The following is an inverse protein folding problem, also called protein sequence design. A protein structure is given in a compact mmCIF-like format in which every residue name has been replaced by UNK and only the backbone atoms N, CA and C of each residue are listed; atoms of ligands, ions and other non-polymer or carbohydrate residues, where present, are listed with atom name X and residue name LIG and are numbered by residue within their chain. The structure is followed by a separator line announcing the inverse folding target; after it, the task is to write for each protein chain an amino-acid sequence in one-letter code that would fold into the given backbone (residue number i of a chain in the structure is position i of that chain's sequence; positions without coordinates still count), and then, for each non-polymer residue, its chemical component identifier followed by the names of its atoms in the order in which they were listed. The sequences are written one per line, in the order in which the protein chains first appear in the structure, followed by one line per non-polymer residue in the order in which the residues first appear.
data_IF_955393463909
#
_entry.id   IF_955393463909
#
_cell.length_a   1.000
_cell.length_b   1.000
_cell.length_c   1.000
_cell.angle_alpha   90.00
_cell.angle_beta   90.00
_cell.angle_gamma   90.00
#
_symmetry.space_group_name_H-M   'P 1'
#
loop_
_entity.id
_entity.type
_entity.pdbx_description
1 polymer ?
#
# COMPACT_ATOMS: atom_id res chain seq x y z
N UNK A 1 -24.40 43.88 -9.81
CA UNK A 1 -24.99 42.92 -11.17
C UNK A 1 -24.12 43.15 -12.48
N UNK A 2 -23.24 42.98 -13.06
CA UNK A 2 -22.83 43.44 -14.12
C UNK A 2 -22.85 42.70 -15.00
N UNK A 3 -22.97 43.04 -16.45
CA UNK A 3 -22.89 41.86 -17.61
C UNK A 3 -21.23 41.70 -17.91
N UNK A 4 -21.08 40.25 -17.91
CA UNK A 4 -19.90 39.25 -18.53
C UNK A 4 -20.71 39.89 -20.38
N UNK A 5 -19.62 39.84 -21.56
CA UNK A 5 -19.52 40.02 -22.65
C UNK A 5 -19.22 38.79 -23.28
N UNK A 6 -19.56 38.18 -24.16
CA UNK A 6 -19.77 36.64 -24.81
C UNK A 6 -18.26 36.33 -25.75
N UNK A 7 -17.66 35.35 -24.98
CA UNK A 7 -16.66 34.44 -26.07
C UNK A 7 -16.75 33.73 -27.06
N UNK A 8 -16.51 34.50 -28.09
CA UNK A 8 -16.05 33.95 -29.81
C UNK A 8 -15.14 32.64 -29.43
N UNK A 9 -15.60 31.41 -29.80
CA UNK A 9 -14.88 30.14 -30.14
C UNK A 9 -14.03 30.27 -31.22
N UNK A 10 -13.19 29.47 -31.49
CA UNK A 10 -12.28 30.02 -32.65
C UNK A 10 -12.96 28.56 -33.87
N UNK A 11 -12.90 29.15 -35.17
CA UNK A 11 -13.30 28.35 -36.10
C UNK A 11 -12.36 26.40 -36.19
N UNK A 12 -13.36 25.49 -36.28
CA UNK A 12 -12.43 24.15 -36.97
C UNK A 12 -12.50 24.13 -38.54
N UNK A 13 -11.35 24.09 -38.86
CA UNK A 13 -10.94 23.68 -40.55
C UNK A 13 -11.12 22.16 -40.35
N UNK A 14 -11.97 22.23 -41.51
CA UNK A 14 -12.21 20.71 -42.01
C UNK A 14 -10.67 20.45 -42.87
N UNK A 15 -9.63 19.28 -42.35
CA UNK A 15 -8.96 18.26 -43.14
C UNK A 15 -9.74 17.51 -43.95
N UNK A 16 -9.74 17.36 -45.42
CA UNK A 16 -9.89 15.83 -46.28
C UNK A 16 -8.69 14.97 -45.66
N UNK A 17 -9.36 13.77 -45.61
CA UNK A 17 -8.16 12.71 -46.02
C UNK A 17 -8.80 11.55 -47.16
N UNK A 18 -8.04 11.78 -48.16
CA UNK A 18 -8.16 10.39 -49.05
C UNK A 18 -7.26 9.28 -48.64
N UNK A 19 -8.13 8.36 -49.47
CA UNK A 19 -7.76 7.21 -48.80
C UNK A 19 -6.44 6.64 -49.25
N UNK A 20 -6.01 5.10 -48.81
CA UNK A 20 -4.85 4.17 -49.16
C UNK A 20 -4.81 3.28 -48.05
N UNK A 21 -5.59 1.87 -48.92
CA UNK A 21 -5.55 0.82 -48.05
C UNK A 21 -4.09 0.06 -48.56
N UNK A 22 -3.26 -0.24 -46.94
CA UNK A 22 -2.32 -1.76 -47.27
C UNK A 22 -2.49 -2.03 -45.87
N UNK A 23 -2.63 -3.62 -45.62
CA UNK A 23 -2.28 -4.24 -44.93
C UNK A 23 -0.84 -4.96 -44.65
N UNK A 24 -0.07 -4.27 -43.14
CA UNK A 24 0.66 -5.05 -42.90
C UNK A 24 0.81 -5.32 -41.07
N UNK A 25 0.38 -6.26 -41.26
CA UNK A 25 0.51 -6.74 -39.63
C UNK A 25 1.52 -7.17 -39.35
N UNK A 26 3.15 -6.77 -38.76
CA UNK A 26 3.82 -7.50 -38.05
C UNK A 26 3.58 -6.79 -36.66
N UNK A 27 3.40 -7.76 -35.52
CA UNK A 27 3.19 -7.77 -34.30
C UNK A 27 5.22 -6.38 -33.77
N UNK A 28 4.29 -5.51 -32.70
CA UNK A 28 6.24 -4.83 -32.25
C UNK A 28 5.12 -4.13 -30.84
N UNK A 29 4.33 -5.01 -30.07
CA UNK A 29 4.17 -5.02 -28.62
C UNK A 29 4.85 -5.59 -27.94
N UNK A 30 6.11 -4.45 -27.34
CA UNK A 30 7.21 -4.94 -26.65
C UNK A 30 7.19 -3.66 -26.16
N UNK A 31 6.24 -2.80 -25.15
CA UNK A 31 6.42 -1.36 -24.82
C UNK A 31 6.23 -1.69 -23.24
N UNK A 32 6.49 -1.37 -21.82
CA UNK A 32 6.69 -1.69 -20.99
C UNK A 32 5.73 -2.15 -19.91
N UNK A 33 5.91 -3.71 -18.89
CA UNK A 33 5.38 -4.08 -18.00
C UNK A 33 6.02 -3.62 -16.64
N UNK A 34 6.55 -2.62 -17.09
CA UNK A 34 7.44 -2.30 -15.72
C UNK A 34 6.79 -1.05 -14.81
N UNK A 35 5.50 -0.39 -14.73
CA UNK A 35 5.31 0.28 -14.65
C UNK A 35 3.72 0.58 -13.44
N UNK A 36 3.48 -0.79 -13.13
CA UNK A 36 2.40 -1.21 -12.56
C UNK A 36 2.50 -2.01 -11.24
N UNK A 37 3.53 -1.60 -10.58
CA UNK A 37 4.06 -1.64 -9.22
C UNK A 37 4.22 -1.42 -7.65
N UNK A 38 3.51 -0.02 -7.58
CA UNK A 38 3.56 0.74 -7.04
C UNK A 38 2.26 1.16 -6.10
N UNK A 39 1.89 0.18 -4.91
CA UNK A 39 1.41 0.40 -3.82
C UNK A 39 0.41 -1.54 -3.53
N UNK A 40 0.55 -1.77 -2.36
CA UNK A 40 -0.11 -3.00 -1.65
C UNK A 40 -1.68 -3.28 -2.08
N UNK A 41 -2.27 -2.13 -1.72
CA UNK A 41 -3.62 -2.10 -2.34
C UNK A 41 -3.82 -1.74 -4.31
N UNK A 42 -2.85 -0.83 -4.57
CA UNK A 42 -2.70 -0.40 -6.47
C UNK A 42 -2.30 -2.17 -6.93
N UNK A 43 -1.38 -3.10 -6.32
CA UNK A 43 -0.82 -4.14 -6.85
C UNK A 43 -1.87 -5.20 -7.08
N UNK A 44 -3.21 -5.06 -5.98
CA UNK A 44 -4.17 -5.54 -5.91
C UNK A 44 -5.31 -5.17 -7.04
N UNK A 45 -5.45 -3.78 -7.38
CA UNK A 45 -6.28 -3.06 -8.42
C UNK A 45 -5.85 -3.63 -10.07
N UNK A 46 -4.63 -3.43 -9.97
CA UNK A 46 -3.72 -3.57 -11.32
C UNK A 46 -3.71 -4.81 -11.57
N UNK A 47 -4.08 -6.08 -10.90
CA UNK A 47 -4.34 -7.74 -10.58
C UNK A 47 -5.73 -7.59 -11.08
N UNK A 48 -6.84 -7.10 -10.21
CA UNK A 48 -8.04 -6.69 -10.65
C UNK A 48 -8.57 -6.72 -12.17
N UNK A 49 -8.07 -5.60 -12.65
CA UNK A 49 -8.14 -4.33 -13.87
C UNK A 49 -7.35 -5.93 -15.18
N UNK A 50 -6.48 -6.34 -14.86
CA UNK A 50 -5.41 -7.46 -15.69
C UNK A 50 -6.51 -8.83 -15.79
N UNK A 51 -7.38 -9.21 -14.70
CA UNK A 51 -7.97 -10.21 -14.83
C UNK A 51 -8.85 -11.06 -16.16
N UNK A 52 -8.70 -11.02 -16.91
CA UNK A 52 -9.25 -11.87 -17.95
C UNK A 52 -8.61 -13.24 -17.64
N UNK A 53 -9.77 -14.21 -16.93
CA UNK A 53 -9.63 -15.84 -17.23
C UNK A 53 -8.32 -16.95 -17.41
N UNK A 54 -7.77 -16.23 -15.99
CA UNK A 54 -6.82 -17.30 -15.63
C UNK A 54 -7.21 -17.79 -14.26
N UNK A 55 -6.96 -18.99 -14.47
CA UNK A 55 -7.59 -19.92 -13.51
C UNK A 55 -6.46 -19.68 -11.68
N UNK A 56 -7.18 -19.90 -10.64
CA UNK A 56 -6.59 -19.01 -9.42
C UNK A 56 -5.64 -19.99 -8.99
N UNK A 57 -5.09 -21.11 -9.23
CA UNK A 57 -3.86 -21.77 -9.07
C UNK A 57 -2.55 -21.19 -9.83
N UNK A 58 -2.97 -21.63 -11.35
CA UNK A 58 -2.43 -21.26 -12.32
C UNK A 58 -1.22 -19.62 -11.89
N UNK A 59 -2.14 -18.84 -11.66
CA UNK A 59 -2.21 -17.11 -11.27
C UNK A 59 -1.27 -16.75 -9.89
N UNK A 60 -1.68 -17.58 -8.53
CA UNK A 60 -0.82 -17.45 -7.62
C UNK A 60 0.09 -17.78 -7.87
N UNK A 61 0.94 -18.94 -8.15
CA UNK A 61 2.30 -19.35 -8.74
C UNK A 61 2.86 -18.07 -9.95
N UNK A 62 2.35 -17.72 -10.76
CA UNK A 62 2.56 -16.71 -11.48
C UNK A 62 2.94 -15.10 -10.84
N UNK A 63 1.92 -14.92 -10.02
CA UNK A 63 2.06 -13.52 -9.13
C UNK A 63 3.54 -14.11 -8.22
N UNK A 64 3.23 -14.79 -7.47
CA UNK A 64 4.21 -15.05 -5.92
C UNK A 64 5.46 -15.23 -6.83
N UNK A 65 5.61 -15.83 -7.83
CA UNK A 65 6.74 -16.00 -8.73
C UNK A 65 7.54 -14.75 -10.10
N UNK A 66 6.24 -13.56 -10.36
CA UNK A 66 6.33 -13.58 -11.83
C UNK A 66 7.17 -11.53 -10.82
N UNK A 67 5.99 -11.43 -9.73
CA UNK A 67 6.40 -10.45 -9.03
C UNK A 67 7.75 -10.19 -8.68
N UNK A 68 8.32 -11.44 -8.18
CA UNK A 68 10.12 -11.47 -7.96
C UNK A 68 10.81 -11.81 -9.24
N UNK A 69 10.43 -12.31 -9.67
CA UNK A 69 11.24 -12.79 -10.77
C UNK A 69 11.56 -12.33 -11.48
N UNK A 70 11.19 -10.72 -11.78
CA UNK A 70 11.54 -9.81 -13.02
C UNK A 70 12.27 -8.65 -11.95
N UNK A 71 12.16 -8.89 -11.05
CA UNK A 71 12.98 -8.10 -10.22
C UNK A 71 14.71 -8.56 -10.05
N UNK A 72 15.07 -9.39 -10.33
CA UNK A 72 16.95 -9.49 -10.19
C UNK A 72 17.30 -8.72 -11.28
N UNK A 73 16.95 -8.03 -12.42
CA UNK A 73 17.11 -6.82 -13.02
C UNK A 73 17.29 -5.47 -12.45
N UNK A 74 16.01 -5.81 -11.97
CA UNK A 74 15.64 -4.09 -11.33
C UNK A 74 16.48 -3.81 -9.98
N UNK A 75 16.46 -5.06 -9.32
CA UNK A 75 17.46 -5.16 -8.21
C UNK A 75 19.23 -4.33 -8.60
N UNK A 76 19.47 -5.04 -9.26
CA UNK A 76 20.87 -4.43 -9.97
C UNK A 76 20.80 -3.25 -10.51
N UNK A 77 19.95 -2.54 -10.83
CA UNK A 77 19.90 -1.21 -10.68
C UNK A 77 18.90 -0.08 -10.77
N UNK A 78 18.45 0.69 -9.31
CA UNK A 78 18.33 1.01 -8.82
C UNK A 78 18.30 2.60 -8.84
N UNK A 79 17.40 3.11 -9.48
CA UNK A 79 17.92 4.50 -10.07
C UNK A 79 17.66 5.92 -9.01
N UNK A 80 18.86 5.91 -8.88
CA UNK A 80 19.15 6.96 -7.72
C UNK A 80 19.13 8.82 -8.12
N UNK A 81 19.00 8.90 -9.46
CA UNK A 81 18.71 9.91 -9.91
C UNK A 81 17.45 10.73 -10.09
N UNK A 82 16.30 9.41 -10.36
CA UNK A 82 14.73 10.02 -9.96
C UNK A 82 14.77 9.53 -9.02
N UNK A 83 15.13 8.39 -7.92
CA UNK A 83 14.59 8.20 -6.65
C UNK A 83 15.66 8.50 -5.79
N UNK A 84 16.27 9.48 -5.46
CA UNK A 84 17.43 9.81 -4.33
C UNK A 84 16.76 9.80 -3.35
N UNK A 85 15.80 10.59 -2.97
CA UNK A 85 15.75 9.84 -1.15
C UNK A 85 15.42 8.27 -0.84
N UNK A 86 15.45 7.22 -1.63
CA UNK A 86 14.90 6.13 -1.29
C UNK A 86 16.96 5.28 -1.59
N UNK A 87 17.18 5.71 -2.06
CA UNK A 87 19.08 5.80 -2.14
C UNK A 87 19.66 6.69 -0.94
N UNK A 88 19.38 6.88 0.20
CA UNK A 88 19.21 7.78 1.02
C UNK A 88 19.03 6.84 2.68
N UNK A 89 19.75 6.89 3.82
CA UNK A 89 19.51 5.96 4.77
C UNK A 89 18.14 6.25 4.87
N UNK A 90 17.37 5.37 5.41
CA UNK A 90 18.03 3.98 5.74
C UNK A 90 17.36 3.29 4.88
N UNK A 91 16.98 3.49 3.94
CA UNK A 91 16.07 2.76 2.76
C UNK A 91 17.30 1.82 1.66
N UNK A 92 18.91 2.54 1.07
CA UNK A 92 19.51 2.37 0.61
C UNK A 92 19.37 1.68 -0.45
N UNK A 93 18.08 1.81 -1.30
CA UNK A 93 18.06 0.87 -2.43
C UNK A 93 19.01 0.55 -3.31
N UNK A 94 19.96 1.35 -3.58
CA UNK A 94 21.07 0.94 -4.73
C UNK A 94 21.82 -0.09 -3.89
N UNK A 95 21.71 -0.48 -2.65
CA UNK A 95 22.50 -1.91 -2.10
C UNK A 95 21.38 -2.91 -2.03
N UNK A 96 20.16 -2.60 -2.18
CA UNK A 96 19.24 -4.18 -2.42
C UNK A 96 19.93 -5.04 -3.50
N UNK A 97 20.08 -6.28 -2.93
CA UNK A 97 20.98 -7.30 -3.39
C UNK A 97 19.52 -8.77 -4.09
N UNK A 98 20.10 -9.45 -4.74
CA UNK A 98 19.18 -10.43 -5.45
C UNK A 98 18.88 -11.42 -3.86
N UNK A 99 20.08 -11.77 -3.06
CA UNK A 99 19.59 -12.67 -1.79
C UNK A 99 18.58 -11.69 -0.80
N UNK A 100 18.94 -10.48 -0.46
CA UNK A 100 17.93 -9.71 -0.20
C UNK A 100 16.05 -10.32 -0.25
N UNK A 101 16.31 -9.89 -1.55
CA UNK A 101 14.88 -10.64 -2.34
C UNK A 101 14.34 -11.42 -1.95
N UNK A 102 15.77 -12.67 -2.39
CA UNK A 102 15.37 -14.42 -1.89
C UNK A 102 14.71 -14.26 -0.18
N UNK A 103 15.55 -13.76 0.43
CA UNK A 103 15.05 -13.67 1.71
C UNK A 103 14.08 -13.22 2.33
N UNK A 104 13.53 -12.50 1.53
CA UNK A 104 11.73 -11.64 1.45
C UNK A 104 11.24 -12.87 1.68
N UNK A 105 11.29 -13.55 0.20
CA UNK A 105 10.21 -14.16 -0.47
C UNK A 105 10.28 -15.63 0.54
N UNK A 106 11.21 -16.10 1.21
CA UNK A 106 11.38 -17.18 2.23
C UNK A 106 11.35 -17.41 3.60
N UNK A 107 11.17 -15.61 3.73
CA UNK A 107 11.54 -15.49 5.57
C UNK A 107 10.46 -14.72 5.62
N UNK A 108 10.13 -13.80 4.81
CA UNK A 108 9.11 -12.78 5.12
C UNK A 108 9.74 -11.28 4.99
N UNK A 109 8.90 -10.89 5.10
CA UNK A 109 9.45 -9.00 5.38
C UNK A 109 10.53 -8.61 6.59
N UNK A 110 9.94 -9.09 7.59
CA UNK A 110 10.63 -8.63 8.53
C UNK A 110 11.01 -10.00 9.83
N UNK A 111 12.19 -10.67 8.81
CA UNK A 111 12.76 -11.88 9.94
C UNK A 111 12.64 -11.88 11.31
N UNK A 112 14.03 -10.76 10.72
CA UNK A 112 14.51 -10.21 12.64
C UNK A 112 13.88 -9.36 13.53
N UNK A 113 12.59 -9.35 12.92
CA UNK A 113 11.88 -9.21 14.32
C UNK A 113 11.46 -7.59 14.18
N UNK A 114 12.10 -6.66 13.16
CA UNK A 114 11.78 -5.49 12.85
C UNK A 114 11.40 -5.08 11.46
N UNK A 115 10.60 -4.31 11.33
CA UNK A 115 10.58 -3.38 10.35
C UNK A 115 11.44 -3.30 9.24
N UNK A 116 11.42 -4.02 8.09
CA UNK A 116 12.77 -4.07 7.06
C UNK A 116 11.54 -2.51 5.77
N UNK A 117 12.71 -1.71 6.28
CA UNK A 117 12.49 -0.30 5.26
C UNK A 117 13.18 -0.62 3.89
N UNK A 118 13.98 -1.71 3.39
CA UNK A 118 14.12 -1.80 2.37
C UNK A 118 13.17 -2.58 1.25
N UNK A 119 11.75 -2.88 1.71
CA UNK A 119 11.23 -2.97 1.03
C UNK A 119 10.31 -2.12 0.03
N UNK A 120 10.14 -0.96 0.67
CA UNK A 120 10.27 0.59 0.05
C UNK A 120 10.92 0.70 -1.21
N UNK A 121 12.11 -0.72 -1.72
CA UNK A 121 12.90 -0.09 -3.01
C UNK A 121 11.96 -0.59 -3.69
N UNK A 122 10.72 -1.27 -3.57
CA UNK A 122 9.90 -1.97 -4.41
C UNK A 122 8.42 -0.85 -4.91
N UNK A 123 8.50 0.34 -4.11
CA UNK A 123 7.16 0.78 -4.47
C UNK A 123 7.63 2.74 -4.34
N UNK A 124 8.66 2.90 -5.33
CA UNK A 124 9.25 4.12 -5.88
C UNK A 124 8.03 5.32 -5.75
N UNK A 125 6.80 4.59 -5.91
CA UNK A 125 5.54 6.26 -5.78
C UNK A 125 5.33 6.52 -4.55
N UNK A 126 5.98 6.21 -3.53
CA UNK A 126 5.62 6.67 -1.86
C UNK A 126 7.06 7.23 -1.55
N UNK A 127 8.05 7.39 -1.97
CA UNK A 127 9.29 7.87 -1.90
C UNK A 127 9.26 9.29 -0.89
N UNK A 128 8.14 10.19 -1.83
CA UNK A 128 8.04 11.49 -0.46
C UNK A 128 7.26 10.67 0.81
N UNK A 129 6.13 9.92 1.25
CA UNK A 129 5.67 9.52 1.71
C UNK A 129 6.22 9.22 3.05
N UNK A 130 7.11 7.82 2.37
CA UNK A 130 8.47 7.32 3.38
C UNK A 130 9.33 8.07 3.58
N UNK A 131 10.18 8.93 3.13
CA UNK A 131 11.12 9.90 3.56
C UNK A 131 10.60 10.55 4.62
N UNK A 132 9.46 11.18 4.53
CA UNK A 132 8.77 12.21 5.76
C UNK A 132 8.59 11.31 6.82
N UNK A 133 7.99 10.04 6.30
CA UNK A 133 7.60 9.62 7.66
C UNK A 133 8.78 8.93 8.25
N UNK A 134 9.45 7.83 8.03
CA UNK A 134 10.94 7.47 8.57
C UNK A 134 12.04 7.92 8.54
N UNK A 135 12.55 9.34 7.93
CA UNK A 135 13.85 9.77 7.37
C UNK A 135 13.44 10.99 8.83
N UNK A 136 12.45 11.62 8.06
CA UNK A 136 11.94 13.37 8.73
C UNK A 136 11.37 12.86 10.14
N UNK A 137 11.00 11.77 10.01
CA UNK A 137 9.72 11.84 11.63
C UNK A 137 8.72 12.90 11.66
N UNK A 138 8.28 13.20 10.85
CA UNK A 138 7.12 13.94 10.54
C UNK A 138 5.98 13.33 10.05
N UNK A 139 5.32 12.48 11.21
CA UNK A 139 4.14 11.58 10.89
C UNK A 139 3.26 12.71 10.55
N UNK A 140 2.93 13.97 10.91
CA UNK A 140 1.82 14.32 10.27
C UNK A 140 1.78 15.25 8.88
N UNK A 141 2.97 15.37 8.76
CA UNK A 141 3.42 16.29 7.08
C UNK A 141 3.49 14.61 6.59
N UNK A 142 3.69 13.52 6.93
CA UNK A 142 3.64 12.14 5.69
C UNK A 142 2.18 11.75 6.02
N UNK A 143 1.60 11.94 6.63
CA UNK A 143 -0.23 11.48 6.49
C UNK A 143 -0.65 12.59 5.70
N UNK A 144 -0.43 13.85 5.38
CA UNK A 144 -0.79 14.69 4.67
C UNK A 144 -0.52 14.26 2.85
N UNK A 145 0.54 14.05 3.13
CA UNK A 145 1.78 13.62 1.60
C UNK A 145 0.79 12.45 0.97
N UNK A 146 0.65 10.69 1.74
CA UNK A 146 -0.64 10.32 1.74
C UNK A 146 -1.67 10.39 1.52
N UNK A 147 -2.40 11.39 2.16
CA UNK A 147 -4.10 11.51 1.94
C UNK A 147 -3.86 12.70 0.56
N UNK A 148 -2.72 13.19 0.07
CA UNK A 148 -3.06 14.32 -1.02
C UNK A 148 -2.92 13.19 -2.23
N UNK A 149 -1.89 12.22 -2.29
CA UNK A 149 -1.63 11.07 -2.99
C UNK A 149 -2.65 10.16 -3.81
N UNK A 150 -3.64 9.80 -2.65
CA UNK A 150 -4.67 9.01 -2.65
C UNK A 150 -5.68 9.74 -3.56
N UNK A 151 -6.07 10.90 -3.34
CA UNK A 151 -7.21 12.06 -3.54
C UNK A 151 -6.81 12.31 -5.24
N UNK A 152 -5.44 12.71 -5.49
CA UNK A 152 -5.45 13.17 -6.78
C UNK A 152 -5.06 11.53 -7.80
N UNK A 153 -4.54 11.20 -7.23
CA UNK A 153 -4.11 9.99 -8.46
C UNK A 153 -4.83 8.92 -8.27
N UNK A 154 -5.83 8.70 -7.45
CA UNK A 154 -6.62 7.37 -6.88
C UNK A 154 -8.25 7.59 -6.92
N UNK A 155 -8.88 7.79 -7.51
CA UNK A 155 -10.20 7.99 -7.08
C UNK A 155 -10.64 6.74 -7.02
N UNK A 156 -11.23 6.62 -5.98
CA UNK A 156 -12.07 5.28 -5.37
C UNK A 156 -11.09 4.59 -4.37
N UNK A 157 -9.66 4.59 -4.11
CA UNK A 157 -9.17 4.46 -3.35
C UNK A 157 -9.47 4.96 -1.68
N UNK A 158 -10.53 6.26 -1.38
CA UNK A 158 -10.72 6.95 -0.60
C UNK A 158 -11.20 5.98 0.49
N UNK A 159 -12.21 5.53 -0.27
CA UNK A 159 -13.63 4.09 0.32
C UNK A 159 -12.33 2.91 1.10
N UNK A 160 -11.33 2.53 0.59
CA UNK A 160 -10.61 1.39 0.88
C UNK A 160 -9.47 1.56 2.25
N UNK A 161 -9.51 2.96 1.81
CA UNK A 161 -8.43 3.39 3.15
C UNK A 161 -9.29 3.97 4.27
N UNK A 162 -10.36 4.84 4.01
CA UNK A 162 -11.12 5.38 5.19
C UNK A 162 -11.72 4.23 5.98
N UNK A 163 -12.10 2.95 4.84
CA UNK A 163 -12.87 1.30 5.91
C UNK A 163 -11.46 0.60 6.67
N UNK A 164 -10.34 0.61 5.93
CA UNK A 164 -9.68 0.43 7.08
C UNK A 164 -9.13 0.67 7.91
N UNK A 165 -8.72 2.50 7.97
CA UNK A 165 -8.66 3.29 9.50
C UNK A 165 -9.37 2.91 10.29
N UNK A 166 -11.03 2.35 10.16
CA UNK A 166 -11.98 2.21 10.86
C UNK A 166 -12.06 1.22 11.54
N UNK A 167 -11.42 -0.30 10.55
CA UNK A 167 -11.85 -1.56 10.82
C UNK A 167 -10.94 -1.60 11.70
N UNK A 168 -9.21 -0.93 10.89
CA UNK A 168 -8.13 -1.96 12.30
C UNK A 168 -7.83 -1.12 13.47
N UNK A 169 -8.87 -0.04 13.39
CA UNK A 169 -8.87 0.72 14.77
C UNK A 169 -8.41 1.60 14.95
N UNK A 170 -7.67 2.13 13.94
CA UNK A 170 -6.32 3.37 13.67
C UNK A 170 -6.74 4.77 14.20
N UNK A 171 -8.52 5.04 14.00
CA UNK A 171 -8.81 6.10 14.64
C UNK A 171 -9.16 5.87 16.24
N UNK A 172 -9.48 5.32 17.01
CA UNK A 172 -9.17 5.18 18.75
C UNK A 172 -8.07 4.36 18.97
N UNK A 173 -6.78 4.26 17.97
CA UNK A 173 -5.54 3.94 18.58
C UNK A 173 -4.97 5.70 19.19
N UNK A 174 -4.63 5.53 20.28
CA UNK A 174 -3.59 6.24 21.86
C UNK A 174 -2.55 6.29 21.65
N UNK A 175 -2.42 5.10 21.17
CA UNK A 175 -0.74 4.50 21.82
C UNK A 175 -0.12 5.69 20.85
N UNK A 176 -0.09 5.30 19.48
CA UNK A 176 0.58 6.23 18.34
C UNK A 176 0.45 7.84 18.46
N UNK A 177 1.33 8.51 18.91
CA UNK A 177 1.19 9.92 18.74
C UNK A 177 2.78 10.31 17.78
N UNK A 178 2.74 11.55 17.86
CA UNK A 178 2.95 12.13 16.24
C UNK A 178 4.80 11.94 16.55
N UNK A 179 5.44 11.86 17.91
CA UNK A 179 6.81 11.10 18.12
C UNK A 179 6.79 9.54 18.10
N UNK A 180 6.21 8.77 17.97
CA UNK A 180 5.89 7.05 17.47
C UNK A 180 7.13 6.99 16.48
N UNK A 181 8.43 6.43 17.17
CA UNK A 181 9.78 5.76 16.42
C UNK A 181 9.06 4.73 16.13
N UNK A 182 9.47 3.87 14.98
CA UNK A 182 9.64 2.26 13.86
C UNK A 182 9.90 1.37 15.09
N UNK A 183 10.94 1.76 16.22
CA UNK A 183 11.09 0.60 16.96
C UNK A 183 10.29 0.66 18.11
N UNK A 184 9.21 1.39 18.13
CA UNK A 184 8.08 1.70 19.47
C UNK A 184 6.51 0.93 18.65
N UNK A 185 6.99 0.94 17.24
CA UNK A 185 5.94 0.73 16.28
C UNK A 185 6.10 -1.15 16.16
N UNK A 186 7.29 -1.35 16.01
CA UNK A 186 7.50 -2.96 15.97
C UNK A 186 7.07 -3.72 17.32
N UNK A 187 7.20 -2.74 19.18
CA UNK A 187 6.84 -2.98 19.72
C UNK A 187 5.11 -3.32 19.78
N UNK A 188 4.60 -2.15 19.23
CA UNK A 188 2.87 -2.57 19.22
C UNK A 188 2.44 -3.86 17.98
N UNK A 189 3.18 -4.02 17.05
CA UNK A 189 3.32 -4.76 15.97
C UNK A 189 2.89 -6.28 16.57
N UNK A 190 4.56 -6.17 17.57
CA UNK A 190 4.35 -7.88 18.73
C UNK A 190 3.55 -7.84 19.51
N UNK A 191 3.04 -6.54 19.90
CA UNK A 191 1.83 -6.46 21.22
C UNK A 191 0.49 -7.34 20.42
N UNK A 192 0.47 -6.48 19.00
CA UNK A 192 -0.86 -6.71 18.60
C UNK A 192 -0.58 -8.48 17.85
N UNK A 193 0.03 -8.43 17.00
CA UNK A 193 0.13 -9.89 16.22
C UNK A 193 0.98 -11.08 16.65
N UNK A 194 2.01 -10.68 17.74
CA UNK A 194 2.90 -11.63 18.27
C UNK A 194 3.83 -11.82 17.39
N UNK A 195 4.51 -13.18 16.79
CA UNK A 195 5.44 -13.16 15.91
C UNK A 195 4.93 -13.07 14.42
N UNK A 196 3.41 -13.58 14.39
CA UNK A 196 3.14 -13.55 13.19
C UNK A 196 2.98 -12.26 11.99
N UNK A 197 3.32 -11.26 12.60
CA UNK A 197 3.41 -10.32 11.73
C UNK A 197 4.59 -10.53 10.22
N UNK A 198 6.03 -10.85 10.99
CA UNK A 198 7.39 -10.78 10.43
C UNK A 198 7.15 -12.43 9.77
N UNK A 199 6.28 -12.91 9.44
CA UNK A 199 5.61 -13.58 7.76
C UNK A 199 5.34 -12.79 7.29
N UNK A 200 4.86 -11.59 7.46
CA UNK A 200 4.02 -10.85 6.21
C UNK A 200 4.81 -11.04 4.81
N UNK A 201 4.51 -11.04 3.50
CA UNK A 201 5.16 -11.06 2.76
C UNK A 201 5.71 -12.19 2.10
N UNK A 202 5.93 -13.50 2.66
CA UNK A 202 6.19 -14.83 2.39
C UNK A 202 5.26 -15.23 1.17
N UNK A 203 6.07 -15.60 0.21
CA UNK A 203 4.96 -16.14 -0.88
C UNK A 203 4.04 -17.34 -0.27
N UNK A 204 3.67 -17.73 0.23
CA UNK A 204 2.78 -18.39 0.97
C UNK A 204 1.52 -17.65 1.11
N UNK A 205 1.97 -16.64 2.21
CA UNK A 205 1.09 -15.82 2.91
C UNK A 205 0.71 -14.60 1.60
N UNK A 206 1.25 -14.23 0.91
CA UNK A 206 1.53 -13.57 -0.30
C UNK A 206 0.02 -14.14 -0.99
N UNK A 207 0.43 -15.45 -1.61
CA UNK A 207 -0.58 -16.07 -2.18
C UNK A 207 -2.07 -16.52 -1.66
N UNK A 208 -2.12 -16.66 -0.44
CA UNK A 208 -3.42 -16.72 0.13
C UNK A 208 -3.91 -15.31 0.32
N UNK A 209 -2.82 -14.42 0.67
CA UNK A 209 -3.70 -12.90 0.54
C UNK A 209 -4.38 -12.18 -0.41
N UNK A 210 -3.47 -12.88 -1.49
CA UNK A 210 -3.73 -12.58 -3.28
C UNK A 210 -5.46 -13.10 -3.68
N UNK A 211 -5.21 -14.95 -3.76
CA UNK A 211 -6.47 -15.58 -3.72
C UNK A 211 -7.67 -15.29 -2.93
N UNK A 212 -7.87 -14.96 -1.44
CA UNK A 212 -8.46 -14.29 -0.67
C UNK A 212 -9.03 -13.07 -0.77
N UNK A 213 -8.21 -12.13 -1.73
CA UNK A 213 -8.72 -10.49 -1.83
C UNK A 213 -9.46 -10.58 -3.14
N UNK A 214 -8.93 -11.52 -3.90
CA UNK A 214 -9.33 -11.69 -5.29
C UNK A 214 -11.21 -11.86 -5.36
N UNK A 215 -11.32 -12.78 -4.42
CA UNK A 215 -13.10 -12.98 -3.97
C UNK A 215 -13.36 -12.02 -3.55
N UNK A 216 -12.62 -11.27 -2.50
CA UNK A 216 -13.54 -10.00 -1.94
C UNK A 216 -13.09 -8.58 -3.43
N UNK A 217 -12.29 -8.80 -3.55
CA UNK A 217 -12.48 -7.81 -5.09
C UNK A 217 -12.72 -7.56 -6.41
N UNK A 218 -13.51 -9.35 -6.34
CA UNK A 218 -14.45 -9.38 -7.78
C UNK A 218 -15.75 -8.79 -7.01
N UNK A 219 -16.16 -9.17 -5.51
CA UNK A 219 -17.38 -8.47 -4.95
C UNK A 219 -17.40 -7.10 -4.96
N UNK A 220 -15.87 -6.42 -4.81
CA UNK A 220 -16.27 -5.14 -4.84
C UNK A 220 -15.54 -4.19 -5.99
N UNK A 221 -15.26 -5.01 -7.32
CA UNK A 221 -14.91 -4.30 -8.59
C UNK A 221 -16.85 -4.31 -9.03
N UNK A 222 -17.92 -4.98 -8.46
CA UNK A 222 -19.10 -4.52 -8.22
C UNK A 222 -19.85 -3.70 -8.04
N UNK A 223 -19.20 -3.24 -6.91
CA UNK A 223 -19.86 -2.01 -6.18
C UNK A 223 -18.82 -1.46 -5.97
N UNK A 224 -19.01 -0.25 -6.74
CA UNK A 224 -18.51 1.37 -6.77
C UNK A 224 -18.88 1.82 -5.23
N UNK A 225 -17.63 2.56 -4.81
CA UNK A 225 -17.75 2.71 -3.59
C UNK A 225 -17.61 2.07 -1.86
N UNK A 226 -17.58 0.84 -2.34
CA UNK A 226 -17.32 -0.56 -1.43
C UNK A 226 -16.05 0.01 -0.57
N UNK A 227 -16.06 0.03 0.88
CA UNK A 227 -14.57 -0.08 1.40
C UNK A 227 -14.72 -2.01 1.99
N UNK A 228 -13.34 -2.24 2.84
CA UNK A 228 -13.61 -3.10 3.76
C UNK A 228 -14.40 -3.60 4.22
N UNK A 229 -15.17 -4.07 4.71
CA UNK A 229 -16.10 -4.66 5.64
C UNK A 229 -16.17 -5.52 7.04
N UNK A 230 -14.81 -6.35 7.44
CA UNK A 230 -14.25 -7.27 8.06
C UNK A 230 -12.77 -6.66 7.92
N UNK A 231 -12.23 -7.74 9.07
CA UNK A 231 -10.62 -7.44 9.02
C UNK A 231 -10.32 -8.66 8.23
N UNK A 232 -11.31 -9.65 7.43
CA UNK A 232 -9.99 -10.67 7.01
C UNK A 232 -9.27 -9.86 5.64
N UNK A 233 -9.29 -9.20 5.28
CA UNK A 233 -8.47 -8.74 4.08
C UNK A 233 -7.86 -7.53 5.25
N UNK A 234 -8.17 -6.73 5.96
CA UNK A 234 -7.17 -5.58 6.48
C UNK A 234 -6.27 -6.03 7.14
N UNK A 235 -6.08 -7.18 7.97
CA UNK A 235 -5.14 -7.74 8.79
C UNK A 235 -4.17 -8.00 8.17
N UNK A 236 -3.78 -8.56 6.83
CA UNK A 236 -2.93 -8.69 6.14
C UNK A 236 -2.14 -7.24 5.90
N UNK A 237 -3.02 -6.50 5.40
CA UNK A 237 -2.62 -5.03 5.20
C UNK A 237 -1.68 -4.59 6.24
N UNK A 238 -2.53 -4.82 7.60
CA UNK A 238 -1.28 -4.12 8.68
C UNK A 238 -0.40 -4.67 8.94
N UNK A 239 -0.06 -6.42 8.79
CA UNK A 239 0.88 -7.27 9.07
C UNK A 239 2.09 -6.85 8.28
N UNK A 240 1.61 -6.49 6.81
CA UNK A 240 2.47 -6.13 5.92
C UNK A 240 2.78 -4.56 6.33
N UNK A 241 2.55 -3.62 7.09
CA UNK A 241 2.59 -2.38 7.36
C UNK A 241 3.69 -2.47 8.47
N UNK A 242 3.40 -3.17 9.32
CA UNK A 242 4.66 -3.60 10.58
C UNK A 242 5.71 -4.41 10.13
N UNK A 243 5.77 -5.19 9.14
CA UNK A 243 6.74 -5.96 8.50
C UNK A 243 7.51 -4.64 7.21
N UNK A 244 7.21 -3.67 6.63
CA UNK A 244 7.53 -3.09 6.12
C UNK A 244 7.95 -1.26 6.83
N UNK A 245 7.50 -1.71 8.51
CA UNK A 245 8.32 -0.47 9.44
C UNK A 245 7.49 0.66 9.08
N UNK A 246 6.36 0.94 8.50
CA UNK A 246 5.41 2.29 8.45
C UNK A 246 4.09 1.55 9.47
N UNK A 247 3.76 1.07 10.59
CA UNK A 247 2.74 0.99 10.99
C UNK A 247 1.94 2.08 11.78
N UNK A 248 3.05 2.93 12.20
CA UNK A 248 3.12 4.26 12.39
C UNK A 248 2.51 5.60 12.27
N UNK A 249 3.01 4.97 10.73
CA UNK A 249 2.69 5.89 9.44
C UNK A 249 1.64 5.85 8.68
N UNK A 250 0.76 5.13 8.86
CA UNK A 250 -0.35 4.23 8.48
C UNK A 250 -1.79 4.90 9.59
N UNK A 251 -1.34 4.80 10.86
CA UNK A 251 -2.06 5.49 12.12
C UNK A 251 -2.26 6.64 12.37
N UNK A 252 -1.46 7.55 11.79
CA UNK A 252 -1.56 9.09 11.92
C UNK A 252 -1.71 9.59 10.44
N UNK A 253 -1.59 8.14 9.38
CA UNK A 253 -2.55 8.88 8.26
C UNK A 253 -3.98 8.64 8.51
N UNK A 254 -4.41 7.77 8.98
CA UNK A 254 -5.87 7.94 9.12
C UNK A 254 -6.20 9.00 10.30
N UNK A 255 -5.78 8.94 11.03
CA UNK A 255 -5.85 9.75 12.61
C UNK A 255 -6.25 11.53 11.76
N UNK A 256 -4.97 11.63 11.17
CA UNK A 256 -4.85 13.24 10.50
C UNK A 256 -5.93 13.39 9.21
N UNK A 257 -6.48 12.42 8.64
CA UNK A 257 -7.34 12.23 7.46
C UNK A 257 -9.15 12.04 8.03
N UNK A 258 -9.21 10.57 7.58
CA UNK A 258 -10.26 9.81 7.44
C UNK A 258 -10.96 9.62 8.67
N UNK A 259 -10.43 9.41 9.90
CA UNK A 259 -11.29 9.61 11.35
C UNK A 259 -11.51 11.08 12.12
N UNK A 260 -11.91 11.93 11.15
CA UNK A 260 -11.67 13.69 11.31
C UNK A 260 -13.09 14.01 10.33
N UNK A 261 -13.03 13.48 9.45
CA UNK A 261 -13.83 13.24 8.19
C UNK A 261 -15.48 12.96 8.37
N UNK A 262 -16.47 13.79 8.45
CA UNK A 262 -17.80 13.69 9.44
C UNK A 262 -18.33 12.19 8.22
N UNK A 263 -18.26 12.47 6.71
CA UNK A 263 -18.58 11.41 5.51
C UNK A 263 -18.18 9.59 6.05
N UNK A 264 -16.31 9.52 6.82
CA UNK A 264 -16.18 8.71 6.57
C UNK A 264 -15.89 7.65 8.56
N UNK A 265 -16.25 9.13 9.19
CA UNK A 265 -16.63 8.60 10.78
C UNK A 265 -18.54 7.95 10.55
N UNK A 266 -19.25 8.87 10.19
CA UNK A 266 -20.81 8.56 9.59
C UNK A 266 -20.40 6.71 8.88
N UNK A 267 -20.13 6.60 8.16
CA UNK A 267 -20.02 5.32 7.27
C UNK A 267 -19.07 4.28 7.47
N UNK A 268 -18.18 4.25 8.56
CA UNK A 268 -17.13 3.05 8.92
C UNK A 268 -17.28 3.17 10.55
N UNK A 269 -17.44 4.06 11.12
CA UNK A 269 -17.60 4.37 12.63
C UNK A 269 -17.73 3.27 13.58
N UNK A 270 -19.26 2.47 12.82
CA UNK A 270 -19.65 1.22 12.90
C UNK A 270 -18.29 0.27 13.52
N UNK A 271 -17.38 0.10 12.27
CA UNK A 271 -16.61 -0.53 12.44
C UNK A 271 -15.34 -0.77 12.94
N UNK A 272 -15.44 0.09 14.01
CA UNK A 272 -14.51 0.08 15.36
C UNK A 272 -14.32 -1.25 15.70
N UNK A 273 -13.55 -1.49 16.27
CA UNK A 273 -13.28 -2.43 16.98
C UNK A 273 -13.89 -2.11 18.31
N UNK A 274 -14.75 -2.74 19.18
CA UNK A 274 -15.52 -2.91 20.56
C UNK A 274 -14.55 -2.64 21.65
N UNK A 275 -13.44 -2.98 21.58
CA UNK A 275 -11.87 -3.30 22.01
C UNK A 275 -11.24 -3.31 21.49
N UNK A 276 -10.56 -1.81 22.42
CA UNK A 276 -8.90 -1.83 22.03
C UNK A 276 -8.10 -2.97 22.04
N UNK A 277 -7.22 -3.01 20.55
CA UNK A 277 -6.40 -4.30 20.46
C UNK A 277 -5.48 -4.49 21.94
N UNK A 278 -4.83 -3.36 22.68
CA UNK A 278 -3.90 -3.00 23.31
C UNK A 278 -5.01 -3.14 24.91
N UNK A 279 -5.74 -3.16 24.94
CA UNK A 279 -6.65 -3.13 26.00
C UNK A 279 -7.16 -4.90 26.45
N UNK A 280 -7.68 -5.85 25.31
CA UNK A 280 -7.49 -6.75 25.68
C UNK A 280 -6.11 -8.00 25.91
N UNK A 281 -5.19 -7.63 25.83
CA UNK A 281 -3.93 -8.61 25.98
C UNK A 281 -3.35 -7.69 27.11
N UNK A 282 -3.84 -6.53 27.76
CA UNK A 282 -3.40 -6.24 29.56
C UNK A 282 -4.09 -6.77 30.28
N UNK A 283 -5.10 -7.42 29.83
CA UNK A 283 -5.52 -8.36 30.95
C UNK A 283 -5.30 -10.16 31.08
N UNK A 284 -4.27 -10.27 30.43
CA UNK A 284 -3.22 -12.15 30.04
C UNK A 284 -2.27 -11.53 30.12
N UNK A 285 -1.25 -10.43 30.37
CA UNK A 285 0.23 -10.27 30.65
C UNK A 285 -0.02 -9.75 31.68
N UNK A 286 0.61 -10.36 32.90
CA UNK A 286 0.85 -9.93 34.09
C UNK A 286 1.92 -8.34 34.12
N UNK A 287 1.60 -7.59 34.99
CA UNK A 287 2.24 -6.36 34.71
C UNK A 287 4.02 -6.46 35.22
N UNK A 288 4.70 -6.65 33.93
CA UNK A 288 6.11 -6.58 33.84
C UNK A 288 7.06 -6.39 35.29
N UNK A 289 7.52 -7.85 35.92
CA UNK A 289 8.42 -7.54 36.61
C UNK A 289 9.52 -6.09 36.18
N UNK A 290 10.21 -5.63 36.52
CA UNK A 290 11.18 -4.74 35.75
C UNK A 290 11.99 -5.56 35.47
N UNK A 291 12.42 -5.70 33.89
CA UNK A 291 13.88 -5.92 33.75
C UNK A 291 15.08 -5.51 34.27
N UNK A 292 15.60 -6.11 35.48
CA UNK A 292 16.92 -5.71 35.63
C UNK A 292 18.20 -5.96 35.43
#
# INVERSE_FOLDING_TARGET
RLPFPPFRGPNIARVHMAGGSRIILFIAALVPVARALDDSVALLQASAESGRAASAGALSDSLGRGLFSTLPDAVNKFDCDKHPKLCEAPFNCHKVTAEMVQSVQEHGMAPDGHGNVHTWCFSTGYEDYMHMCLVKKDLVAAAKIQYQWTIDKHKGIEELDGSYCFIEGHCTDTTVNKFTTPKQADRMCDQRYGMSWREAGRAKSAAWALTKQRSDAQIQAGLKGAGFRDTNGTEYFLKMACAMGNYHCDVMYCKETYCKMPYFVKKYGHLLPKTNWYAKKRSHFSPWAPVR
#
